data_IF_282573130576
#
_entry.id   IF_282573130576
#
_cell.length_a   1.000
_cell.length_b   1.000
_cell.length_c   1.000
_cell.angle_alpha   90.00
_cell.angle_beta   90.00
_cell.angle_gamma   90.00
#
_symmetry.space_group_name_H-M   'P 1'
#
loop_
_entity.id
_entity.type
_entity.pdbx_description
1 polymer ?
#
# COMPACT_ATOMS: atom_id res chain seq x y z
N UNK A 1 4.40 12.03 4.85
CA UNK A 1 3.14 11.11 5.80
C UNK A 1 2.09 11.68 5.57
N UNK A 2 0.66 11.47 6.15
CA UNK A 2 -0.67 12.49 6.04
C UNK A 2 -1.65 11.95 6.47
N UNK A 3 -2.75 12.67 7.45
CA UNK A 3 -4.02 12.44 7.61
C UNK A 3 -5.18 12.71 7.12
N UNK A 4 -6.05 12.35 6.52
CA UNK A 4 -7.35 12.34 6.03
C UNK A 4 -8.41 13.04 6.96
N UNK A 5 -9.06 14.19 6.78
CA UNK A 5 -9.92 14.67 7.96
C UNK A 5 -10.93 13.80 8.14
N UNK A 6 -12.26 13.19 7.28
CA UNK A 6 -13.14 11.92 8.02
C UNK A 6 -12.51 10.79 8.49
N UNK A 7 -11.18 10.25 8.65
CA UNK A 7 -10.31 9.37 9.40
C UNK A 7 -9.06 9.83 10.39
N UNK A 8 -9.53 10.77 11.17
CA UNK A 8 -8.42 11.45 11.64
C UNK A 8 -7.67 10.64 12.96
N UNK A 9 -7.86 9.96 13.21
CA UNK A 9 -6.76 8.65 13.78
C UNK A 9 -6.18 7.72 12.93
N UNK A 10 -6.36 7.64 11.87
CA UNK A 10 -5.64 6.90 10.76
C UNK A 10 -4.36 7.45 10.40
N UNK A 11 -3.31 6.97 10.42
CA UNK A 11 -1.87 7.79 9.50
C UNK A 11 -2.28 6.80 8.15
N UNK A 12 -1.60 7.69 7.09
CA UNK A 12 -1.32 7.26 5.94
C UNK A 12 0.36 7.32 5.66
N UNK A 13 0.96 5.89 5.23
CA UNK A 13 2.02 6.57 4.98
C UNK A 13 2.32 6.01 3.38
N UNK A 14 2.60 7.46 2.97
CA UNK A 14 3.27 6.95 0.75
C UNK A 14 5.01 7.58 1.24
N UNK A 15 5.47 6.05 0.62
CA UNK A 15 6.76 5.79 0.44
C UNK A 15 7.44 5.67 -0.75
N UNK A 16 6.41 5.49 -1.49
CA UNK A 16 7.34 6.10 -3.27
C UNK A 16 6.58 6.94 -4.04
N UNK A 17 6.71 6.83 -5.45
CA UNK A 17 6.42 7.98 -6.67
C UNK A 17 6.07 6.75 -7.16
N UNK A 18 6.74 5.48 -6.76
CA UNK A 18 6.69 4.64 -8.02
C UNK A 18 5.58 3.76 -8.10
N UNK A 19 4.93 3.07 -9.36
CA UNK A 19 3.74 2.35 -9.44
C UNK A 19 4.04 1.43 -10.84
N UNK A 20 3.68 0.41 -10.78
CA UNK A 20 3.32 -0.36 -12.05
C UNK A 20 2.31 -0.19 -12.95
N UNK A 21 1.05 0.52 -12.40
CA UNK A 21 0.02 1.15 -12.86
C UNK A 21 -0.21 2.50 -13.43
N UNK A 22 -0.34 2.65 -14.49
CA UNK A 22 -0.46 4.47 -15.27
C UNK A 22 -2.34 4.44 -15.14
N UNK A 23 -3.00 4.29 -14.31
CA UNK A 23 -4.16 4.34 -14.12
C UNK A 23 -4.73 5.72 -14.81
N UNK A 24 -5.49 5.22 -15.62
CA UNK A 24 -6.19 7.08 -16.38
C UNK A 24 -6.87 7.78 -15.01
N UNK A 25 -7.58 7.05 -13.98
CA UNK A 25 -8.31 7.65 -13.17
C UNK A 25 -7.38 7.92 -11.81
N UNK A 26 -6.13 7.89 -11.92
CA UNK A 26 -5.61 8.33 -11.00
C UNK A 26 -4.80 9.69 -10.73
N UNK A 27 -5.44 10.01 -9.01
CA UNK A 27 -5.63 11.39 -8.47
C UNK A 27 -4.27 12.11 -9.02
N UNK A 28 -2.96 11.16 -8.76
CA UNK A 28 -1.63 12.03 -8.90
C UNK A 28 -2.16 12.26 -10.35
N UNK A 29 -2.79 12.40 -10.97
CA UNK A 29 -2.86 12.79 -12.92
C UNK A 29 -3.43 14.13 -12.49
N UNK A 30 -4.02 14.87 -11.61
CA UNK A 30 -4.94 15.72 -11.45
C UNK A 30 -4.75 16.77 -10.23
N UNK A 31 -4.38 16.17 -9.10
CA UNK A 31 -3.81 16.99 -8.25
C UNK A 31 -2.45 16.88 -7.71
N UNK A 32 -1.53 17.49 -6.96
CA UNK A 32 -0.34 17.33 -6.22
C UNK A 32 -0.36 16.59 -5.34
N UNK A 33 -1.52 16.44 -4.35
CA UNK A 33 -1.67 15.97 -3.33
C UNK A 33 -3.53 15.62 -2.85
N UNK A 34 -3.61 16.01 -1.63
CA UNK A 34 -4.49 15.20 -0.80
C UNK A 34 -4.65 15.99 0.81
N UNK A 35 -5.91 16.39 0.62
CA UNK A 35 -6.31 16.94 2.03
C UNK A 35 -4.99 17.85 2.64
N UNK A 36 -4.96 18.92 1.88
CA UNK A 36 -3.46 19.96 2.08
C UNK A 36 -2.42 19.50 2.05
N UNK A 37 -1.93 17.62 1.71
CA UNK A 37 -0.46 17.38 2.17
C UNK A 37 -0.26 17.16 0.56
N UNK A 38 0.78 17.62 0.33
CA UNK A 38 1.77 17.21 -1.22
C UNK A 38 2.40 16.05 -0.66
N UNK A 39 1.35 14.67 -2.29
CA UNK A 39 2.13 13.79 -1.79
C UNK A 39 2.90 13.21 -2.96
N UNK A 40 3.42 14.02 -4.36
CA UNK A 40 4.96 13.88 -4.99
C UNK A 40 5.66 14.42 -3.51
N UNK A 41 6.89 12.87 -3.37
CA UNK A 41 8.04 13.15 -3.19
C UNK A 41 9.06 14.00 -3.55
N UNK A 42 9.62 14.62 -3.31
CA UNK A 42 10.88 15.20 -3.78
C UNK A 42 11.81 13.67 -4.55
N UNK A 43 12.08 12.73 -3.34
CA UNK A 43 13.03 11.25 -3.45
C UNK A 43 12.39 10.69 -2.42
N UNK A 44 12.38 9.15 -2.78
CA UNK A 44 12.08 8.27 -2.00
C UNK A 44 13.20 8.34 -0.80
N UNK A 45 12.17 8.39 0.48
CA UNK A 45 13.05 8.20 1.84
C UNK A 45 13.45 6.91 2.29
N UNK A 46 14.17 7.27 3.28
CA UNK A 46 14.56 6.29 3.48
C UNK A 46 14.01 5.34 4.39
N UNK A 47 14.46 3.89 5.23
CA UNK A 47 13.28 3.48 6.02
C UNK A 47 13.47 4.20 7.26
N UNK A 48 15.06 4.73 8.11
CA UNK A 48 14.96 5.45 9.08
C UNK A 48 14.07 7.19 9.15
N UNK A 49 14.05 7.56 7.97
CA UNK A 49 13.55 8.60 7.86
C UNK A 49 11.94 8.42 7.86
N UNK A 50 11.32 7.59 7.40
CA UNK A 50 9.96 7.08 7.05
C UNK A 50 9.59 6.87 8.69
N UNK A 51 10.60 5.93 9.53
CA UNK A 51 10.67 5.59 10.91
C UNK A 51 10.42 6.93 11.80
N UNK A 52 11.12 7.85 11.54
CA UNK A 52 11.33 9.25 12.59
C UNK A 52 9.69 9.65 12.22
N UNK A 53 9.85 9.92 11.30
CA UNK A 53 8.54 10.33 10.86
C UNK A 53 7.32 9.90 11.78
N UNK A 54 6.97 8.83 11.74
CA UNK A 54 5.96 7.91 12.18
C UNK A 54 6.23 7.90 13.73
N UNK A 55 7.23 7.91 13.99
CA UNK A 55 7.64 8.37 15.89
C UNK A 55 7.24 9.72 16.05
N UNK A 56 6.70 10.56 15.44
CA UNK A 56 7.27 11.77 15.67
C UNK A 56 5.47 12.57 15.47
N UNK A 57 4.31 11.63 15.27
CA UNK A 57 3.49 11.83 14.53
C UNK A 57 2.23 10.49 15.09
N UNK A 58 2.77 9.21 15.37
CA UNK A 58 1.42 8.52 16.02
C UNK A 58 1.13 9.09 17.44
N UNK A 59 0.37 8.53 17.51
CA UNK A 59 -0.05 9.05 18.81
C UNK A 59 -1.10 8.09 19.70
N UNK A 60 -1.29 7.96 20.79
CA UNK A 60 -1.80 6.68 21.34
C UNK A 60 -3.31 6.77 21.35
N UNK A 61 -4.09 7.73 20.54
CA UNK A 61 -5.69 7.35 19.72
C UNK A 61 -5.48 6.82 18.91
N UNK A 62 -4.21 6.83 17.73
CA UNK A 62 -4.18 6.51 16.50
C UNK A 62 -5.01 5.32 16.57
N UNK A 63 -5.53 4.83 15.86
CA UNK A 63 -6.19 3.20 15.79
C UNK A 63 -5.40 1.87 14.95
N UNK A 64 -5.29 2.98 13.01
CA UNK A 64 -4.97 2.20 12.01
C UNK A 64 -3.70 3.15 11.79
N UNK A 65 -2.17 2.51 11.05
CA UNK A 65 -1.60 2.69 9.78
C UNK A 65 -1.76 2.50 8.51
N UNK A 66 -1.70 3.09 7.36
CA UNK A 66 -2.20 2.10 5.95
C UNK A 66 -1.29 3.18 5.46
N UNK A 67 -0.38 1.83 4.44
CA UNK A 67 0.27 1.88 3.44
C UNK A 67 -0.81 2.47 1.95
N UNK A 68 -0.15 3.77 1.85
CA UNK A 68 -0.93 4.20 0.91
C UNK A 68 -0.79 5.84 0.32
N UNK A 69 -0.65 5.68 -0.75
CA UNK A 69 0.07 7.05 -1.52
C UNK A 69 -0.50 7.31 -3.36
N UNK A 70 0.96 8.12 -3.72
CA UNK A 70 0.72 7.90 -5.14
C UNK A 70 1.67 7.21 -5.73
N UNK A 71 2.37 6.28 -5.17
CA UNK A 71 2.76 4.96 -5.67
C UNK A 71 2.32 3.97 -5.02
N UNK A 72 2.50 2.64 -5.53
CA UNK A 72 2.57 1.10 -4.80
C UNK A 72 3.07 0.91 -4.28
N UNK A 73 2.97 0.73 -2.63
CA UNK A 73 3.63 0.84 -1.44
C UNK A 73 4.52 -1.00 -2.02
N UNK A 74 4.35 -1.56 -1.94
CA UNK A 74 4.47 -2.98 -2.36
C UNK A 74 5.86 -2.83 -3.53
N UNK A 75 6.13 -2.07 -4.11
CA UNK A 75 7.26 -1.91 -4.56
C UNK A 75 8.51 -1.37 -3.93
N UNK A 76 8.32 -1.31 -2.90
CA UNK A 76 9.35 -1.23 -1.88
C UNK A 76 8.65 -2.26 -0.67
N UNK A 77 8.21 -3.36 -1.15
CA UNK A 77 8.21 -4.43 -0.12
C UNK A 77 8.47 -4.48 0.95
N UNK A 78 10.09 -4.67 1.14
CA UNK A 78 10.85 -4.82 1.97
C UNK A 78 10.79 -3.64 3.47
N UNK A 79 10.67 -2.42 2.44
CA UNK A 79 10.45 -1.47 3.63
C UNK A 79 9.05 -1.78 4.30
N UNK A 80 8.54 -1.96 3.45
CA UNK A 80 6.53 -2.38 3.79
C UNK A 80 6.63 -3.24 4.85
N UNK A 81 8.08 -4.52 5.02
CA UNK A 81 7.58 -5.28 5.97
C UNK A 81 8.14 -4.96 7.38
N UNK A 82 9.41 -4.44 7.20
CA UNK A 82 10.42 -3.74 8.26
C UNK A 82 9.42 -2.81 9.02
N UNK A 83 8.93 -1.64 8.55
CA UNK A 83 8.39 -0.71 9.29
C UNK A 83 6.80 -1.04 10.13
N UNK A 84 6.25 -2.30 9.18
CA UNK A 84 5.36 -2.71 9.68
C UNK A 84 5.63 -3.76 11.20
N UNK A 85 6.84 -4.57 10.61
CA UNK A 85 7.58 -5.21 11.94
C UNK A 85 8.03 -3.96 13.18
N UNK A 86 8.70 -3.32 13.03
CA UNK A 86 8.64 -1.73 14.02
C UNK A 86 7.18 -1.53 14.78
N UNK A 87 6.15 -1.05 13.69
CA UNK A 87 5.21 -0.69 14.16
C UNK A 87 4.86 -1.44 15.38
N UNK A 88 4.31 -2.47 14.81
CA UNK A 88 3.89 -3.83 15.69
C UNK A 88 4.33 -4.09 16.75
N UNK A 89 5.87 -3.47 16.93
CA UNK A 89 6.85 -4.07 18.14
C UNK A 89 6.80 -2.78 18.96
N UNK A 90 6.36 -1.71 18.84
CA UNK A 90 6.15 -0.25 19.08
C UNK A 90 4.56 -0.15 19.91
N UNK A 91 3.66 -0.51 18.89
CA UNK A 91 2.13 -0.51 18.69
C UNK A 91 1.68 -2.04 18.42
N UNK A 92 1.60 -2.64 19.75
CA UNK A 92 1.22 -4.09 19.26
C UNK A 92 -0.36 -4.18 19.12
N UNK A 93 -1.02 -3.23 19.45
CA UNK A 93 -2.47 -3.06 19.15
C UNK A 93 -2.87 -2.40 17.77
N UNK A 94 -1.78 -1.41 17.40
CA UNK A 94 -2.41 -0.43 16.30
C UNK A 94 -3.01 -1.52 14.96
N UNK A 95 -3.99 -1.32 14.32
CA UNK A 95 -4.14 -1.99 12.88
C UNK A 95 -3.21 -0.99 11.93
N UNK A 96 -2.63 -2.23 10.99
CA UNK A 96 -1.96 -2.29 9.94
C UNK A 96 -3.11 -2.64 8.40
N UNK A 97 -3.02 -1.86 7.96
CA UNK A 97 -3.80 -2.09 6.91
C UNK A 97 -2.76 -1.57 5.08
N UNK A 98 -2.68 -2.63 3.95
CA UNK A 98 -1.80 -2.29 3.32
C UNK A 98 -2.78 -1.98 1.84
N UNK A 99 -3.18 -0.48 1.32
CA UNK A 99 -3.70 -0.64 -0.18
C UNK A 99 -2.35 -0.79 -1.03
N UNK A 100 -2.84 -1.41 -2.55
CA UNK A 100 -2.56 -1.87 -3.26
C UNK A 100 -3.15 -2.11 -4.73
N UNK A 101 -2.10 -2.09 -5.68
CA UNK A 101 -2.53 -2.32 -7.12
C UNK A 101 -2.83 -4.10 -7.33
N UNK A 102 -2.07 -4.86 -5.71
CA UNK A 102 -2.51 -6.36 -6.24
C UNK A 102 -1.30 -6.85 -7.07
N UNK A 103 0.20 -6.28 -7.27
CA UNK A 103 0.92 -6.66 -8.80
C UNK A 103 2.03 -7.60 -8.01
N UNK A 104 2.26 -7.20 -6.24
CA UNK A 104 3.31 -7.50 -5.47
C UNK A 104 3.58 -9.40 -5.68
N UNK A 105 2.81 -9.55 -5.61
CA UNK A 105 3.42 -11.22 -5.78
C UNK A 105 3.90 -11.48 -7.55
N UNK A 106 3.29 -10.84 -8.58
CA UNK A 106 4.13 -10.93 -9.79
C UNK A 106 5.63 -10.37 -10.50
N UNK A 107 5.39 -8.90 -9.32
CA UNK A 107 7.14 -8.34 -9.21
C UNK A 107 8.05 -9.55 -8.55
N UNK A 108 7.26 -9.91 -7.64
CA UNK A 108 8.80 -11.22 -6.96
C UNK A 108 8.26 -11.79 -6.99
N UNK A 109 8.50 -12.93 -8.17
CA UNK A 109 8.20 -14.23 -8.56
C UNK A 109 8.77 -15.57 -7.85
N UNK A 110 9.97 -15.00 -6.88
CA UNK A 110 10.10 -15.94 -5.99
C UNK A 110 9.98 -15.88 -4.67
N UNK A 111 9.28 -14.71 -4.35
CA UNK A 111 8.48 -14.79 -2.41
C UNK A 111 7.03 -15.27 -2.88
N UNK A 112 6.68 -15.62 -1.18
CA UNK A 112 4.87 -15.50 -0.79
C UNK A 112 5.02 -14.23 -0.51
N UNK A 113 4.31 -13.09 -1.23
CA UNK A 113 4.08 -11.95 -0.61
C UNK A 113 3.45 -11.58 0.41
N UNK A 114 2.18 -12.63 0.25
CA UNK A 114 0.88 -12.74 1.10
C UNK A 114 0.99 -13.30 2.55
N UNK A 115 2.04 -14.10 2.40
CA UNK A 115 2.37 -15.05 3.43
C UNK A 115 3.54 -13.78 4.58
N UNK A 116 4.43 -13.33 3.81
CA UNK A 116 5.42 -12.52 4.16
C UNK A 116 4.70 -11.13 4.97
N UNK A 117 3.81 -10.45 4.46
CA UNK A 117 3.02 -9.41 4.40
C UNK A 117 2.25 -9.51 6.18
N UNK A 118 1.93 -11.15 5.57
CA UNK A 118 0.83 -11.34 7.32
C UNK A 118 1.59 -11.75 8.43
N UNK A 119 2.67 -12.31 8.00
CA UNK A 119 3.81 -12.65 9.00
C UNK A 119 4.56 -11.55 9.89
N UNK A 120 5.05 -10.49 8.97
CA UNK A 120 5.14 -8.92 9.42
C UNK A 120 4.05 -8.43 10.15
N UNK A 121 2.87 -8.86 10.23
CA UNK A 121 2.27 -7.98 10.98
C UNK A 121 0.85 -7.44 10.14
N UNK A 122 0.88 -7.12 9.14
CA UNK A 122 -0.43 -6.66 8.30
C UNK A 122 -1.53 -7.33 8.70
N UNK A 123 -2.68 -6.36 8.91
CA UNK A 123 -3.97 -6.98 9.41
C UNK A 123 -4.86 -7.39 8.20
N UNK A 124 -4.57 -6.36 7.50
CA UNK A 124 -6.04 -6.51 6.45
C UNK A 124 -5.20 -5.69 4.84
N UNK A 125 -5.61 -6.34 3.90
CA UNK A 125 -5.10 -5.76 3.04
C UNK A 125 -6.52 -5.27 1.50
N UNK A 126 -6.13 -4.00 1.23
CA UNK A 126 -7.55 -3.63 0.31
C UNK A 126 -6.66 -3.87 -1.66
N UNK A 127 -6.99 -4.13 -2.40
CA UNK A 127 -6.81 -4.53 -3.49
C UNK A 127 -7.41 -4.20 -4.74
N UNK A 128 -7.09 -3.16 -5.12
CA UNK A 128 -7.38 -2.31 -6.37
C UNK A 128 -8.07 -2.83 -7.60
N UNK A 129 -8.33 -3.58 -7.72
CA UNK A 129 -9.72 -4.00 -8.84
C UNK A 129 -10.16 -3.41 -9.51
N UNK A 130 -9.98 -2.97 -10.31
CA UNK A 130 -10.60 -1.43 -10.89
C UNK A 130 -11.55 -1.88 -12.07
N UNK A 131 -11.47 -3.13 -12.68
CA UNK A 131 -12.05 -3.82 -13.50
C UNK A 131 -12.69 -4.99 -13.52
N UNK A 132 -13.61 -5.36 -14.44
CA UNK A 132 -14.81 -6.64 -14.37
C UNK A 132 -14.01 -7.90 -15.44
N UNK A 133 -12.70 -7.44 -16.50
CA UNK A 133 -12.34 -8.03 -17.40
C UNK A 133 -10.84 -7.73 -17.51
N UNK A 134 -10.32 -8.56 -17.99
CA UNK A 134 -8.71 -7.74 -18.41
C UNK A 134 -8.51 -6.34 -19.72
N UNK A 135 -9.63 -6.65 -20.88
CA UNK A 135 -9.58 -5.67 -21.58
C UNK A 135 -9.67 -4.29 -20.71
N UNK A 136 -10.77 -4.19 -19.95
CA UNK A 136 -10.93 -3.41 -19.18
C UNK A 136 -9.93 -2.87 -18.36
N UNK A 137 -9.79 -3.45 -17.73
CA UNK A 137 -8.47 -3.39 -16.83
C UNK A 137 -6.97 -3.03 -17.53
N UNK A 138 -6.96 -3.29 -18.53
CA UNK A 138 -5.48 -2.40 -19.43
C UNK A 138 -5.99 -1.13 -20.16
N UNK A 139 -7.17 -0.68 -20.34
CA UNK A 139 -7.58 0.05 -21.01
C UNK A 139 -7.44 1.48 -19.32
N UNK A 140 -8.22 1.10 -18.83
CA UNK A 140 -8.24 2.13 -17.89
C UNK A 140 -7.23 2.20 -16.44
N UNK A 141 -6.17 1.15 -16.10
CA UNK A 141 -5.25 0.95 -15.34
C UNK A 141 -3.57 1.13 -16.02
N UNK A 142 -3.62 0.43 -17.14
CA UNK A 142 -2.56 0.67 -18.22
C UNK A 142 -1.06 0.33 -17.43
N UNK A 143 -1.44 -1.24 -16.76
CA UNK A 143 -0.62 -1.79 -16.41
C UNK A 143 0.87 -2.13 -17.52
N UNK A 144 2.10 -1.59 -16.35
CA UNK A 144 3.44 -2.19 -17.33
C UNK A 144 3.91 -3.60 -17.42
N UNK A 145 3.30 -4.21 -16.76
CA UNK A 145 3.59 -5.98 -16.39
C UNK A 145 2.26 -6.66 -17.33
N UNK A 146 2.79 -7.12 -18.25
CA UNK A 146 1.87 -8.64 -18.61
C UNK A 146 1.23 -9.77 -17.62
N UNK A 147 -0.10 -9.92 -17.71
CA UNK A 147 -0.68 -10.75 -17.15
C UNK A 147 -1.15 -10.09 -16.03
N UNK A 148 -1.11 -8.83 -15.87
CA UNK A 148 -1.44 -7.56 -14.61
C UNK A 148 -2.90 -8.24 -14.13
N UNK A 149 -4.15 -8.44 -14.92
CA UNK A 149 -4.90 -8.85 -14.28
C UNK A 149 -5.25 -9.68 -13.67
N UNK A 150 -4.86 -11.05 -14.31
CA UNK A 150 -4.69 -12.74 -13.61
C UNK A 150 -3.92 -12.44 -12.17
N UNK A 151 -2.79 -11.70 -12.32
CA UNK A 151 -2.13 -11.79 -11.54
C UNK A 151 -2.71 -10.94 -10.00
N UNK A 152 -3.54 -10.00 -10.32
CA UNK A 152 -4.20 -9.13 -9.21
C UNK A 152 -5.13 -10.17 -8.79
N UNK A 153 -5.91 -11.15 -9.59
CA UNK A 153 -7.25 -11.92 -9.08
C UNK A 153 -6.20 -13.35 -8.40
N UNK A 154 -5.14 -13.21 -8.40
CA UNK A 154 -4.36 -14.94 -8.08
C UNK A 154 -4.45 -14.47 -6.63
N UNK A 155 -3.61 -12.91 -6.77
CA UNK A 155 -2.77 -12.20 -5.46
C UNK A 155 -4.28 -12.52 -4.59
N UNK A 156 -5.13 -11.89 -5.08
CA UNK A 156 -6.09 -11.68 -4.33
C UNK A 156 -7.09 -13.00 -3.56
N UNK A 157 -6.73 -13.92 -4.40
CA UNK A 157 -7.02 -15.53 -4.01
C UNK A 157 -5.91 -15.76 -2.96
N UNK A 158 -5.21 -15.74 -2.97
CA UNK A 158 -3.88 -15.75 -2.40
C UNK A 158 -3.92 -15.34 -0.76
N UNK A 159 -3.96 -13.73 -1.05
CA UNK A 159 -4.08 -12.85 0.41
C UNK A 159 -5.40 -14.30 1.19
N UNK A 160 -6.57 -14.26 0.62
CA UNK A 160 -7.81 -15.06 1.53
C UNK A 160 -7.41 -16.36 2.33
N UNK A 161 -6.54 -16.43 2.03
CA UNK A 161 -5.60 -17.90 2.69
C UNK A 161 -4.66 -17.18 4.34
N UNK A 162 -4.53 -15.81 4.48
CA UNK A 162 -3.73 -15.82 5.19
C UNK A 162 -4.44 -14.80 6.02
N UNK A 163 -5.50 -13.58 5.33
CA UNK A 163 -5.24 -12.51 5.99
C UNK A 163 -7.26 -13.15 5.94
N UNK A 164 -8.05 -12.58 7.30
CA UNK A 164 -9.19 -12.56 7.79
C UNK A 164 -10.04 -11.89 6.88
N UNK A 165 -9.79 -10.12 6.20
CA UNK A 165 -10.08 -9.23 5.58
C UNK A 165 -9.46 -8.52 4.59
N UNK A 166 -9.59 -9.06 3.30
CA UNK A 166 -9.52 -9.09 1.95
C UNK A 166 -10.46 -8.26 1.01
N UNK A 167 -10.39 -6.88 1.22
CA UNK A 167 -11.38 -5.70 0.21
C UNK A 167 -11.19 -5.27 -1.27
#
# INVERSE_FOLDING_TARGET
MYRYPPRPHTIYLNITNRCTNSCIFCVRNYSPGLSGYRLWLDREPSIDEVWREIQEEIKESDDEVVFCGFGEPTIRLDVVLELTKRLKRQNPDIRIRLNTDGLAQLRYKGRNVAEELREAGVDSISISLNAENREKYDMLCRPSLEGSYEAVLAFARDCRRYFPQVT
#
